data_IF_907835571444
#
_entry.id   IF_907835571444
#
_cell.length_a   1.000
_cell.length_b   1.000
_cell.length_c   1.000
_cell.angle_alpha   90.00
_cell.angle_beta   90.00
_cell.angle_gamma   90.00
#
_symmetry.space_group_name_H-M   'P 1'
#
loop_
_entity.id
_entity.type
_entity.pdbx_description
1 polymer ?
#
# COMPACT_ATOMS: atom_id res chain seq x y z
N UNK A 1 -4.94 16.02 -19.24
CA UNK A 1 -5.36 15.42 -18.20
C UNK A 1 -6.31 15.87 -17.21
N UNK A 2 -7.13 14.50 -17.16
CA UNK A 2 -8.29 14.73 -16.10
C UNK A 2 -8.28 13.44 -15.10
N UNK A 3 -8.91 13.81 -14.08
CA UNK A 3 -8.69 12.60 -12.87
C UNK A 3 -9.66 11.11 -13.39
N UNK A 4 -9.21 10.14 -13.85
CA UNK A 4 -10.09 9.05 -14.14
C UNK A 4 -10.54 8.43 -12.31
N UNK A 5 -12.00 8.58 -12.32
CA UNK A 5 -12.48 8.22 -11.61
C UNK A 5 -12.53 6.61 -11.41
N UNK A 6 -12.79 6.04 -12.25
CA UNK A 6 -12.78 4.54 -13.17
C UNK A 6 -11.53 3.94 -11.85
N UNK A 7 -10.50 4.50 -12.45
CA UNK A 7 -9.25 3.86 -12.15
C UNK A 7 -8.58 4.74 -10.59
N UNK A 8 -9.52 5.83 -10.21
CA UNK A 8 -9.56 5.64 -9.00
C UNK A 8 -10.08 4.46 -7.88
N UNK A 9 -11.54 4.80 -8.40
CA UNK A 9 -12.05 3.46 -7.59
C UNK A 9 -12.08 2.15 -8.07
N UNK A 10 -11.22 1.08 -8.74
CA UNK A 10 -10.59 0.33 -9.19
C UNK A 10 -9.49 -0.04 -8.01
N UNK A 11 -8.38 0.83 -7.74
CA UNK A 11 -7.75 0.93 -6.58
C UNK A 11 -8.35 1.47 -5.33
N UNK A 12 -8.94 2.02 -5.23
CA UNK A 12 -9.57 2.10 -3.62
C UNK A 12 -10.01 0.63 -3.30
N UNK A 13 -10.77 -0.24 -4.14
CA UNK A 13 -11.86 -1.55 -3.98
C UNK A 13 -10.25 -2.46 -3.58
N UNK A 14 -9.31 -2.78 -4.16
CA UNK A 14 -7.91 -3.12 -4.16
C UNK A 14 -7.36 -2.63 -2.69
N UNK A 15 -7.49 -1.38 -2.27
CA UNK A 15 -6.92 -0.81 -0.97
C UNK A 15 -7.85 -1.60 -0.19
N UNK A 16 -9.29 -1.67 0.14
CA UNK A 16 -9.93 -2.38 0.75
C UNK A 16 -9.78 -3.76 0.50
N UNK A 17 -9.68 -4.55 0.04
CA UNK A 17 -9.31 -6.05 -0.32
C UNK A 17 -7.86 -5.93 0.83
N UNK A 18 -6.73 -5.13 0.04
CA UNK A 18 -5.87 -5.52 1.52
C UNK A 18 -5.80 -5.25 2.83
N UNK A 19 -6.61 -3.81 3.02
CA UNK A 19 -6.71 -3.77 4.60
C UNK A 19 -7.60 -4.69 5.20
N UNK A 20 -8.64 -5.83 4.34
CA UNK A 20 -9.55 -6.72 4.88
C UNK A 20 -8.55 -7.92 5.50
N UNK A 21 -7.84 -8.14 4.40
CA UNK A 21 -7.01 -9.45 4.35
C UNK A 21 -6.02 -9.05 6.05
N UNK A 22 -5.36 -7.76 6.13
CA UNK A 22 -4.85 -7.65 7.46
C UNK A 22 -5.46 -7.54 8.71
N UNK A 23 -6.69 -7.61 8.24
CA UNK A 23 -7.16 -7.59 9.68
C UNK A 23 -8.40 -8.88 9.80
N UNK A 24 -8.79 -9.80 9.12
CA UNK A 24 -8.82 -11.15 8.96
C UNK A 24 -7.73 -11.88 9.60
N UNK A 25 -6.33 -11.47 10.08
CA UNK A 25 -5.10 -12.27 9.63
C UNK A 25 -4.37 -11.42 11.23
N UNK A 26 -5.21 -10.42 11.77
CA UNK A 26 -5.30 -9.89 12.62
C UNK A 26 -5.08 -10.81 14.00
N UNK A 27 -4.22 -11.78 14.75
CA UNK A 27 -4.19 -12.37 15.46
C UNK A 27 -4.70 -12.39 17.13
N UNK A 28 -5.49 -12.76 17.65
CA UNK A 28 -6.07 -12.47 19.09
C UNK A 28 -5.84 -13.66 19.86
N UNK A 29 -4.68 -13.70 21.21
CA UNK A 29 -4.33 -12.47 21.42
C UNK A 29 -2.62 -12.13 20.22
N UNK A 30 -3.01 -10.69 20.29
CA UNK A 30 -1.61 -10.07 19.45
C UNK A 30 -0.71 -10.20 19.61
N UNK A 31 0.15 -10.83 20.53
CA UNK A 31 1.30 -11.12 21.09
C UNK A 31 1.45 -12.47 20.31
N UNK A 32 1.26 -13.37 19.85
CA UNK A 32 1.02 -14.25 18.70
C UNK A 32 1.54 -13.93 17.66
N UNK A 33 1.88 -12.71 17.26
CA UNK A 33 2.42 -12.33 15.81
C UNK A 33 3.78 -11.99 16.01
N UNK A 34 4.30 -11.90 17.66
CA UNK A 34 5.30 -12.03 17.71
C UNK A 34 6.43 -13.61 17.18
N UNK A 35 6.05 -14.63 17.71
CA UNK A 35 5.95 -16.05 17.07
C UNK A 35 5.89 -16.37 15.61
N UNK A 36 4.90 -16.26 15.19
CA UNK A 36 4.36 -16.27 13.70
C UNK A 36 4.52 -15.37 12.54
N UNK A 37 5.64 -16.15 12.24
CA UNK A 37 6.19 -15.84 11.17
C UNK A 37 5.41 -15.83 9.65
N UNK A 38 4.68 -16.55 9.50
CA UNK A 38 3.72 -16.55 8.58
C UNK A 38 2.48 -15.48 8.35
N UNK A 39 2.29 -15.33 9.68
CA UNK A 39 1.34 -13.93 9.53
C UNK A 39 2.09 -12.87 9.51
N UNK A 40 3.22 -12.68 9.94
CA UNK A 40 4.55 -11.35 9.99
C UNK A 40 4.00 -11.13 8.68
N UNK A 41 4.54 -12.10 7.69
CA UNK A 41 4.44 -12.24 6.14
C UNK A 41 3.34 -11.58 5.74
N UNK A 42 2.39 -12.53 5.98
CA UNK A 42 1.52 -11.67 5.15
C UNK A 42 1.05 -11.03 5.41
N UNK A 43 0.91 -10.27 7.01
CA UNK A 43 0.61 -8.89 7.27
C UNK A 43 1.28 -8.04 6.83
N UNK A 44 2.71 -7.79 6.95
CA UNK A 44 3.74 -7.12 6.55
C UNK A 44 3.44 -6.40 4.70
N UNK A 45 3.21 -8.13 3.50
CA UNK A 45 3.16 -7.79 2.57
C UNK A 45 1.90 -6.80 2.11
N UNK A 46 0.66 -7.58 3.02
CA UNK A 46 -0.52 -6.41 2.76
C UNK A 46 -0.65 -5.35 3.08
N UNK A 47 -0.11 -4.86 4.11
CA UNK A 47 0.21 -3.35 4.14
C UNK A 47 1.43 -2.76 2.97
N UNK A 48 2.49 -3.41 2.74
CA UNK A 48 2.93 -2.92 1.74
C UNK A 48 2.59 -2.34 0.62
N UNK A 49 1.53 -3.43 0.05
CA UNK A 49 0.36 -3.52 -0.92
C UNK A 49 -0.40 -2.12 -0.92
N UNK A 50 -1.13 -2.16 0.47
CA UNK A 50 -1.54 -1.25 0.54
C UNK A 50 -1.48 0.10 0.44
N UNK A 51 0.26 0.21 0.78
CA UNK A 51 1.11 1.66 0.95
C UNK A 51 1.18 1.86 -1.03
N UNK A 52 1.60 1.05 -1.28
CA UNK A 52 1.73 1.43 -3.28
C UNK A 52 0.53 1.80 -3.65
N UNK A 53 -0.74 0.83 -3.10
CA UNK A 53 -1.44 1.68 -3.64
C UNK A 53 -2.58 3.35 -3.48
N UNK A 54 -1.76 3.22 -2.20
CA UNK A 54 -2.46 4.98 -1.79
C UNK A 54 -1.03 5.88 -3.21
N UNK A 55 0.18 5.14 -2.96
CA UNK A 55 1.13 6.16 -3.77
C UNK A 55 0.98 6.30 -4.91
N UNK A 56 0.45 4.86 -5.46
CA UNK A 56 -0.70 4.75 -7.07
C UNK A 56 -1.76 5.73 -7.28
N UNK A 57 -2.83 5.72 -6.41
CA UNK A 57 -3.47 7.14 -6.36
C UNK A 57 -2.99 8.35 -6.57
N UNK A 58 -2.52 8.95 -5.37
CA UNK A 58 -1.43 10.17 -5.30
C UNK A 58 -0.93 10.64 -6.57
N UNK A 59 0.11 9.88 -7.10
CA UNK A 59 0.42 10.12 -8.53
C UNK A 59 -0.25 10.06 -9.52
N UNK A 60 -1.29 9.28 -9.58
CA UNK A 60 -2.80 9.97 -10.78
C UNK A 60 -3.34 10.96 -10.45
N UNK A 61 -3.29 11.27 -9.03
CA UNK A 61 -3.59 12.75 -9.16
C UNK A 61 -2.64 13.59 -9.60
N UNK A 62 -1.95 13.91 -8.89
CA UNK A 62 -0.50 14.43 -9.05
C UNK A 62 -0.34 14.88 -10.40
N UNK A 63 -0.30 13.40 -11.17
CA UNK A 63 0.44 13.46 -12.91
C UNK A 63 -1.20 14.42 -13.58
N UNK A 64 -1.87 14.75 -13.01
CA UNK A 64 -3.33 15.23 -13.66
C UNK A 64 -3.02 16.71 -13.26
N UNK A 65 -2.78 17.20 -12.10
CA UNK A 65 -2.50 19.01 -11.89
C UNK A 65 -1.17 19.58 -12.55
N UNK A 66 -0.90 18.96 -13.13
CA UNK A 66 1.11 19.22 -13.60
C UNK A 66 2.02 18.79 -12.83
N UNK A 67 1.93 18.58 -11.55
CA UNK A 67 2.76 18.45 -10.30
C UNK A 67 3.56 17.07 -10.94
N UNK A 68 4.57 17.15 -11.67
CA UNK A 68 5.33 15.84 -11.61
C UNK A 68 5.41 15.16 -10.15
N UNK A 69 5.01 13.79 -10.25
CA UNK A 69 5.24 12.90 -9.24
C UNK A 69 6.89 12.98 -9.46
N UNK A 70 6.77 13.48 -7.95
CA UNK A 70 8.20 13.34 -7.14
C UNK A 70 8.52 11.97 -7.26
N UNK A 71 9.60 11.40 -7.76
CA UNK A 71 9.43 10.09 -8.28
C UNK A 71 9.76 9.36 -7.37
N UNK A 72 9.20 8.16 -7.50
CA UNK A 72 9.75 6.90 -6.88
C UNK A 72 10.68 6.17 -6.50
N UNK A 73 11.70 7.05 -7.30
CA UNK A 73 13.27 6.97 -6.87
C UNK A 73 13.97 7.84 -5.80
N UNK A 74 13.41 8.89 -5.17
CA UNK A 74 13.53 9.37 -4.29
C UNK A 74 13.43 8.12 -3.27
N UNK A 75 12.12 7.64 -3.21
CA UNK A 75 11.74 6.26 -2.20
C UNK A 75 12.22 5.36 -2.31
N UNK A 76 13.02 4.94 -3.52
CA UNK A 76 13.15 3.26 -3.69
C UNK A 76 14.53 3.05 -2.99
N UNK A 77 15.46 4.00 -3.31
CA UNK A 77 16.66 3.88 -2.83
C UNK A 77 16.62 3.90 -0.67
N UNK A 78 15.75 4.58 -0.41
CA UNK A 78 15.15 4.49 1.16
C UNK A 78 14.53 3.41 1.60
N UNK A 79 13.79 2.40 1.12
CA UNK A 79 13.27 1.29 1.53
C UNK A 79 14.22 0.57 1.14
N UNK A 80 14.75 0.39 0.37
CA UNK A 80 15.87 -1.02 -0.06
C UNK A 80 16.95 -0.88 1.48
N UNK A 81 17.40 0.34 1.45
CA UNK A 81 18.14 0.37 2.81
C UNK A 81 17.45 0.08 4.20
N UNK A 82 16.28 -0.25 4.28
CA UNK A 82 15.67 -0.50 5.25
C UNK A 82 14.70 -2.01 5.82
N UNK A 83 15.14 -2.66 4.60
CA UNK A 83 15.10 -4.10 4.99
C UNK A 83 16.40 -5.05 4.89
#
# INVERSE_FOLDING_TARGET
>A
MTIDKQVIRAKLERLNEYIARVETKRPDPPELLLTDHDIQDIVSHNLEKAVQVCIDIASHICAVNGRAPQSGGSLSSRWVSLA
#
